data_IF_914334075009
#
_entry.id   IF_914334075009
#
_cell.length_a   1.000
_cell.length_b   1.000
_cell.length_c   1.000
_cell.angle_alpha   90.00
_cell.angle_beta   90.00
_cell.angle_gamma   90.00
#
_symmetry.space_group_name_H-M   'P 1'
#
loop_
_entity.id
_entity.type
_entity.pdbx_description
1 polymer ?
#
# COMPACT_ATOMS: atom_id res chain seq x y z
N UNK A 1 -46.96 0.20 -37.63
CA UNK A 1 -45.21 0.32 -37.60
C UNK A 1 -45.24 0.91 -36.45
N UNK A 2 -44.19 0.45 -35.47
CA UNK A 2 -43.80 0.34 -34.12
C UNK A 2 -42.04 0.24 -34.30
N UNK A 3 -42.11 1.59 -33.59
CA UNK A 3 -40.16 2.16 -33.72
C UNK A 3 -39.71 1.62 -32.54
N UNK A 4 -38.69 1.06 -32.58
CA UNK A 4 -37.91 0.21 -31.64
C UNK A 4 -37.01 1.28 -31.14
N UNK A 5 -37.14 2.00 -29.90
CA UNK A 5 -35.74 2.91 -29.66
C UNK A 5 -34.37 1.76 -29.11
N UNK A 6 -33.50 2.04 -30.02
CA UNK A 6 -32.42 1.29 -29.31
C UNK A 6 -31.45 1.94 -28.35
N UNK A 7 -31.74 1.92 -26.98
CA UNK A 7 -31.01 3.17 -26.00
C UNK A 7 -29.38 2.71 -26.05
N UNK A 8 -28.63 3.38 -26.56
CA UNK A 8 -27.05 3.34 -26.56
C UNK A 8 -26.75 3.74 -24.93
N UNK A 9 -26.62 2.39 -24.06
CA UNK A 9 -25.48 2.93 -23.04
C UNK A 9 -24.12 3.33 -23.26
N UNK A 10 -23.86 4.15 -22.98
CA UNK A 10 -22.96 4.91 -23.48
C UNK A 10 -21.68 3.85 -22.03
N UNK A 11 -20.50 3.26 -22.28
CA UNK A 11 -19.79 2.91 -21.48
C UNK A 11 -18.95 3.49 -21.13
N UNK A 12 -19.01 4.38 -19.96
CA UNK A 12 -17.83 5.69 -19.81
C UNK A 12 -16.35 4.42 -19.22
N UNK A 13 -15.67 4.86 -19.89
CA UNK A 13 -14.63 4.10 -19.65
C UNK A 13 -13.80 4.81 -18.97
N UNK A 14 -13.87 4.96 -17.89
CA UNK A 14 -12.93 5.26 -16.58
C UNK A 14 -12.02 4.94 -16.96
N UNK A 15 -10.57 5.72 -17.61
CA UNK A 15 -9.61 5.52 -17.49
C UNK A 15 -8.83 6.11 -16.23
N UNK A 16 -8.29 5.43 -15.16
CA UNK A 16 -7.46 5.54 -14.69
C UNK A 16 -6.03 5.91 -15.00
N UNK A 17 -6.32 7.20 -15.30
CA UNK A 17 -4.95 7.79 -15.50
C UNK A 17 -3.46 7.49 -14.43
N UNK A 18 -2.83 6.53 -15.01
CA UNK A 18 -1.42 7.04 -14.44
C UNK A 18 -0.52 8.24 -13.92
N UNK A 19 -0.24 8.48 -13.33
CA UNK A 19 0.23 9.65 -12.78
C UNK A 19 1.42 10.34 -14.06
N UNK A 20 1.64 10.63 -14.32
CA UNK A 20 2.60 10.96 -15.02
C UNK A 20 3.72 10.91 -14.83
N UNK A 21 4.73 10.60 -15.19
CA UNK A 21 6.22 10.13 -14.21
C UNK A 21 6.82 11.98 -14.04
N UNK A 22 6.73 11.86 -13.14
CA UNK A 22 6.98 13.25 -11.83
C UNK A 22 5.60 13.80 -11.43
N UNK A 23 4.50 13.62 -10.85
CA UNK A 23 3.75 13.84 -10.33
C UNK A 23 3.37 13.34 -9.13
N UNK A 24 2.90 13.74 -7.78
CA UNK A 24 2.78 12.88 -6.68
C UNK A 24 1.85 12.01 -6.80
N UNK A 25 1.14 11.08 -6.06
CA UNK A 25 0.11 9.61 -6.78
C UNK A 25 -1.07 10.91 -5.94
N UNK A 26 -2.31 10.17 -6.49
CA UNK A 26 -2.95 11.01 -6.01
C UNK A 26 -3.79 10.53 -4.98
N UNK A 27 -4.61 11.37 -4.00
CA UNK A 27 -5.07 10.89 -2.90
C UNK A 27 -6.42 10.22 -3.21
N UNK A 28 -6.91 10.51 -4.19
CA UNK A 28 -8.67 10.42 -4.24
C UNK A 28 -8.67 9.83 -5.65
N UNK A 29 -9.62 8.68 -5.77
CA UNK A 29 -9.71 8.18 -7.28
C UNK A 29 -10.78 8.21 -7.39
N UNK A 30 -11.44 7.23 -8.26
CA UNK A 30 -13.11 7.34 -8.79
C UNK A 30 -13.23 5.83 -8.39
N UNK A 31 -15.05 5.81 -7.95
CA UNK A 31 -15.30 4.30 -7.39
C UNK A 31 -14.99 3.48 -8.50
N UNK A 32 -14.71 2.43 -7.96
CA UNK A 32 -14.21 0.97 -8.99
C UNK A 32 -15.10 0.15 -8.70
N UNK A 33 -15.84 -0.42 -9.89
CA UNK A 33 -17.19 -1.57 -10.21
C UNK A 33 -16.37 -2.94 -8.77
N UNK A 34 -15.14 -3.47 -8.98
CA UNK A 34 -14.26 -4.49 -8.05
C UNK A 34 -12.66 -3.91 -7.57
N UNK A 35 -13.10 -3.82 -6.25
CA UNK A 35 -11.70 -3.44 -5.41
C UNK A 35 -11.18 -4.22 -4.65
N UNK A 36 -9.86 -5.18 -4.80
CA UNK A 36 -9.59 -6.17 -3.69
C UNK A 36 -8.31 -5.47 -3.03
N UNK A 37 -8.85 -5.79 -1.76
CA UNK A 37 -7.34 -5.07 -0.61
C UNK A 37 -7.27 -6.04 0.19
N UNK A 38 -5.47 -5.91 0.12
CA UNK A 38 -4.74 -7.02 0.78
C UNK A 38 -3.79 -6.16 1.64
N UNK A 39 -3.17 -6.86 2.83
CA UNK A 39 -2.00 -6.51 3.66
C UNK A 39 -0.60 -6.88 3.31
N UNK A 40 0.26 -6.42 4.69
CA UNK A 40 1.43 -6.90 4.68
C UNK A 40 1.86 -8.20 4.59
N UNK A 41 2.71 -8.18 3.62
CA UNK A 41 4.00 -9.49 3.11
C UNK A 41 5.31 -9.70 3.46
N UNK A 42 5.89 -8.69 3.67
CA UNK A 42 6.93 -8.79 4.37
C UNK A 42 8.19 -9.89 3.70
N UNK A 43 8.70 -9.23 2.62
CA UNK A 43 9.35 -10.10 2.02
C UNK A 43 9.45 -11.79 1.74
N UNK A 44 7.58 -11.56 1.62
CA UNK A 44 7.54 -13.35 1.37
C UNK A 44 6.66 -13.21 0.12
N UNK A 45 7.15 -13.47 -1.23
CA UNK A 45 6.63 -13.60 -2.46
C UNK A 45 5.86 -14.67 -2.77
N UNK A 46 5.66 -16.05 -1.32
CA UNK A 46 4.70 -16.81 -1.86
C UNK A 46 3.56 -16.35 -0.86
N UNK A 47 3.32 -15.68 0.14
CA UNK A 47 2.05 -15.20 0.27
C UNK A 47 1.06 -13.99 -0.41
N UNK A 48 2.68 -13.10 -0.90
CA UNK A 48 1.63 -12.36 -2.11
C UNK A 48 1.26 -12.93 -3.38
N UNK A 49 1.89 -13.89 -3.94
CA UNK A 49 1.21 -14.81 -5.15
C UNK A 49 0.17 -15.49 -4.39
N UNK A 50 -0.05 -16.06 -3.87
CA UNK A 50 -1.42 -16.41 -2.79
C UNK A 50 -2.39 -15.55 -2.97
N UNK A 51 -1.98 -14.10 -2.33
CA UNK A 51 -3.06 -13.13 -2.39
C UNK A 51 -3.57 -13.00 -3.71
N UNK A 52 -2.55 -12.92 -4.62
CA UNK A 52 -2.72 -12.10 -6.19
C UNK A 52 -3.63 -13.04 -6.88
N UNK A 53 -3.39 -14.26 -6.69
CA UNK A 53 -3.92 -15.93 -6.88
C UNK A 53 -5.55 -15.70 -6.80
N UNK A 54 -5.44 -15.56 -5.43
CA UNK A 54 -6.97 -15.61 -4.51
C UNK A 54 -7.89 -14.39 -5.19
N UNK A 55 -7.07 -13.29 -5.54
CA UNK A 55 -7.63 -11.85 -6.06
C UNK A 55 -8.39 -12.38 -7.35
N UNK A 56 -7.94 -13.51 -8.08
CA UNK A 56 -7.89 -13.30 -9.35
C UNK A 56 -7.69 -12.23 -10.50
N UNK A 57 -6.32 -11.89 -9.97
CA UNK A 57 -5.75 -11.01 -10.34
C UNK A 57 -4.45 -11.07 -11.09
N UNK A 58 -3.97 -12.45 -10.93
CA UNK A 58 -2.83 -12.99 -11.99
C UNK A 58 -3.35 -14.66 -12.08
N UNK A 59 -2.50 -15.26 -13.11
CA UNK A 59 -2.34 -16.40 -13.57
C UNK A 59 -0.95 -17.47 -12.22
N UNK A 60 -1.03 -18.14 -12.55
CA UNK A 60 -0.07 -19.48 -11.98
C UNK A 60 1.30 -18.86 -13.00
N UNK A 61 1.71 -18.03 -13.52
CA UNK A 61 2.73 -17.75 -14.51
C UNK A 61 2.94 -16.22 -14.09
N UNK A 62 2.22 -15.92 -13.01
CA UNK A 62 2.37 -14.08 -12.44
C UNK A 62 1.82 -13.38 -13.67
N UNK A 63 0.88 -13.43 -14.64
CA UNK A 63 0.53 -12.53 -15.46
C UNK A 63 -0.94 -12.19 -15.12
N UNK A 64 -0.89 -11.02 -15.24
CA UNK A 64 -2.30 -10.50 -15.10
C UNK A 64 -3.62 -11.14 -15.88
N UNK A 65 -4.98 -10.74 -15.06
CA UNK A 65 -5.81 -11.98 -15.61
C UNK A 65 -7.30 -11.13 -14.91
N UNK A 66 -6.74 -9.99 -13.99
CA UNK A 66 -7.56 -9.25 -13.16
C UNK A 66 -8.40 -8.15 -14.19
N UNK A 67 -8.64 -8.21 -15.60
CA UNK A 67 -9.69 -7.22 -16.24
C UNK A 67 -9.53 -5.54 -15.75
N UNK A 68 -10.44 -5.44 -15.13
CA UNK A 68 -10.38 -4.03 -15.09
C UNK A 68 -10.46 -3.85 -13.28
N UNK A 69 -10.08 -5.07 -12.91
CA UNK A 69 -9.88 -5.03 -11.23
C UNK A 69 -9.02 -4.14 -10.83
N UNK A 70 -9.36 -3.31 -9.40
CA UNK A 70 -8.60 -2.67 -9.13
C UNK A 70 -7.88 -3.12 -7.77
N UNK A 71 -6.64 -3.04 -7.84
CA UNK A 71 -5.98 -4.00 -6.59
C UNK A 71 -5.12 -3.08 -6.10
N UNK A 72 -5.28 -3.28 -4.08
CA UNK A 72 -4.87 -1.99 -3.11
C UNK A 72 -4.23 -2.67 -2.07
N UNK A 73 -2.87 -3.18 -2.10
CA UNK A 73 -2.05 -3.23 -1.14
C UNK A 73 -1.76 -1.99 -0.02
N UNK A 74 -1.78 -2.33 1.10
CA UNK A 74 -1.55 -1.41 2.24
C UNK A 74 -0.65 -1.28 2.68
N UNK A 75 0.80 -1.61 2.57
CA UNK A 75 2.33 -1.23 2.77
C UNK A 75 2.39 -2.40 3.04
N UNK A 76 4.10 -2.31 3.99
CA UNK A 76 5.04 -3.58 4.70
C UNK A 76 5.36 -4.94 3.40
N UNK A 77 5.89 -4.13 2.53
CA UNK A 77 6.66 -5.58 1.66
C UNK A 77 7.94 -5.62 2.06
N UNK A 78 8.11 -4.49 2.40
CA UNK A 78 9.58 -4.85 3.18
C UNK A 78 10.11 -5.56 4.21
N UNK A 79 11.32 -6.31 5.01
CA UNK A 79 11.53 -6.65 5.96
C UNK A 79 11.12 -7.59 6.32
N UNK A 80 11.39 -8.52 7.43
CA UNK A 80 11.01 -9.68 8.11
C UNK A 80 11.74 -11.01 6.83
N UNK A 81 11.09 -11.11 5.48
CA UNK A 81 11.31 -11.80 4.70
C UNK A 81 12.68 -11.46 3.39
N UNK A 82 13.01 -11.98 2.74
CA UNK A 82 14.06 -12.05 1.69
C UNK A 82 13.90 -11.57 0.69
N UNK A 83 12.77 -11.78 0.09
CA UNK A 83 12.28 -11.66 -1.22
C UNK A 83 11.66 -10.57 -1.67
N UNK A 84 11.76 -8.90 -1.40
CA UNK A 84 11.04 -7.99 -1.07
C UNK A 84 11.15 -7.24 -2.48
N UNK A 85 12.54 -7.12 -3.19
CA UNK A 85 13.06 -7.05 -4.19
C UNK A 85 12.08 -7.36 -5.28
N UNK A 86 12.09 -8.68 -5.14
CA UNK A 86 11.10 -9.84 -5.95
C UNK A 86 9.68 -9.43 -5.89
N UNK A 87 9.37 -8.89 -5.18
CA UNK A 87 7.92 -8.71 -4.85
C UNK A 87 7.56 -7.06 -5.53
N UNK A 88 8.82 -6.13 -4.88
CA UNK A 88 8.19 -5.27 -5.80
C UNK A 88 8.43 -5.02 -7.25
N UNK A 89 9.61 -5.89 -7.95
CA UNK A 89 9.57 -5.76 -9.60
C UNK A 89 8.76 -6.79 -10.28
N UNK A 90 7.29 -7.72 -9.44
CA UNK A 90 6.38 -8.27 -9.61
C UNK A 90 5.12 -7.05 -9.47
N UNK A 91 5.47 -6.59 -8.46
CA UNK A 91 4.26 -5.35 -8.87
C UNK A 91 4.46 -4.94 -9.67
N UNK A 92 5.13 -3.77 -9.79
CA UNK A 92 5.81 -3.04 -10.97
C UNK A 92 5.32 -3.53 -12.62
N UNK A 93 5.65 -4.38 -12.52
CA UNK A 93 5.16 -5.06 -14.38
C UNK A 93 3.48 -5.31 -14.07
N UNK A 94 3.23 -6.22 -12.98
CA UNK A 94 1.08 -5.96 -13.05
C UNK A 94 0.66 -4.49 -12.93
N UNK A 95 1.41 -3.85 -12.16
CA UNK A 95 0.88 -2.48 -12.66
C UNK A 95 0.32 -2.04 -14.24
N UNK A 96 1.76 -2.40 -14.74
CA UNK A 96 1.27 -1.60 -16.52
C UNK A 96 0.55 -2.40 -17.12
N UNK A 97 0.50 -3.96 -16.79
CA UNK A 97 -0.55 -5.28 -17.30
C UNK A 97 -1.59 -4.80 -17.22
N UNK A 98 -2.08 -4.53 -15.63
CA UNK A 98 -3.12 -4.25 -15.45
C UNK A 98 -3.73 -3.05 -15.73
N UNK A 99 -2.82 -1.73 -16.04
CA UNK A 99 -3.38 -0.40 -16.86
C UNK A 99 -4.17 -0.99 -18.26
N UNK A 100 -2.90 -1.72 -18.81
CA UNK A 100 -3.23 -2.26 -20.87
C UNK A 100 -4.71 -3.13 -20.43
N UNK A 101 -5.19 -3.42 -19.33
CA UNK A 101 -6.52 -4.24 -19.28
C UNK A 101 -7.51 -3.67 -19.15
N UNK A 102 -7.00 -1.94 -18.37
CA UNK A 102 -7.94 -1.35 -17.87
C UNK A 102 -8.32 -1.20 -16.00
N UNK A 103 -7.87 -2.30 -15.70
CA UNK A 103 -7.84 -2.38 -14.62
C UNK A 103 -6.13 -0.76 -13.44
N UNK A 104 -6.35 -1.77 -12.11
CA UNK A 104 -5.07 -0.79 -11.54
C UNK A 104 -4.58 -1.66 -10.08
N UNK A 105 -3.42 -1.66 -10.07
CA UNK A 105 -2.78 -2.00 -8.70
C UNK A 105 -2.10 -0.84 -8.01
N UNK A 106 -2.72 -0.54 -7.02
CA UNK A 106 -2.12 0.79 -6.03
C UNK A 106 -1.33 -0.04 -4.59
N UNK A 107 -0.56 0.94 -4.99
CA UNK A 107 0.43 0.59 -3.22
C UNK A 107 0.54 1.50 -2.30
N UNK A 108 0.38 0.96 -1.43
CA UNK A 108 0.69 2.13 -0.16
C UNK A 108 1.71 2.14 0.66
N UNK A 109 2.31 3.25 1.12
CA UNK A 109 3.50 3.08 2.17
C UNK A 109 2.96 2.40 3.13
N UNK A 110 3.84 1.54 3.97
CA UNK A 110 4.08 0.78 5.07
C UNK A 110 4.96 1.64 6.12
N UNK A 111 4.51 1.30 7.60
CA UNK A 111 5.99 1.83 8.22
C UNK A 111 7.25 1.30 8.29
N UNK A 112 7.44 0.17 7.66
CA UNK A 112 8.81 -0.38 7.38
C UNK A 112 9.46 0.06 6.08
N UNK A 113 8.64 0.61 5.06
CA UNK A 113 8.69 1.23 3.51
C UNK A 113 9.63 2.54 4.55
N UNK A 114 8.98 3.09 5.16
CA UNK A 114 9.72 4.55 5.60
C UNK A 114 10.88 4.20 6.69
N UNK A 115 10.63 3.53 7.15
CA UNK A 115 11.56 3.02 8.12
C UNK A 115 12.93 2.71 7.44
N UNK A 116 13.24 1.46 6.45
CA UNK A 116 14.40 1.78 5.44
C UNK A 116 14.40 2.72 4.97
N UNK A 117 13.86 3.80 4.01
CA UNK A 117 14.15 5.13 3.40
C UNK A 117 14.78 6.35 4.46
N UNK A 118 14.22 5.97 5.47
CA UNK A 118 14.83 6.73 6.94
C UNK A 118 16.04 6.06 7.61
N UNK A 119 16.82 4.96 6.98
CA UNK A 119 18.47 4.34 7.22
C UNK A 119 17.84 3.06 8.82
N UNK A 120 16.50 2.93 9.12
CA UNK A 120 16.28 2.38 9.90
C UNK A 120 15.47 0.87 9.85
N UNK A 121 16.88 -0.11 10.22
CA UNK A 121 17.01 -1.46 9.17
C UNK A 121 16.27 -2.41 10.50
N UNK A 122 16.32 -2.42 11.31
CA UNK A 122 16.04 -3.59 12.70
C UNK A 122 15.41 -4.59 12.11
N UNK A 123 14.79 -4.60 11.12
CA UNK A 123 13.93 -5.95 10.86
C UNK A 123 13.98 -6.23 9.96
N UNK A 124 15.60 -5.92 9.37
CA UNK A 124 15.78 -6.36 7.77
C UNK A 124 16.65 -7.97 8.22
N UNK A 125 16.36 -8.85 7.30
CA UNK A 125 16.74 -10.45 7.70
C UNK A 125 17.87 -10.78 7.09
N UNK A 126 19.03 -11.34 7.57
CA UNK A 126 20.39 -11.69 7.28
C UNK A 126 20.31 -11.85 5.50
N UNK A 127 19.41 -12.69 5.52
CA UNK A 127 19.29 -13.13 4.09
C UNK A 127 18.89 -11.43 2.98
N UNK A 128 17.95 -10.80 3.92
CA UNK A 128 17.12 -9.58 3.31
C UNK A 128 18.44 -8.32 2.64
N UNK A 129 19.37 -8.63 3.33
CA UNK A 129 20.43 -7.76 3.08
C UNK A 129 21.25 -8.00 1.57
N UNK A 130 20.83 -9.45 1.31
CA UNK A 130 21.55 -9.17 -0.04
C UNK A 130 21.14 -9.54 -0.97
N UNK A 131 19.05 -8.97 -0.83
CA UNK A 131 18.53 -8.48 -2.04
C UNK A 131 18.83 -7.36 -2.69
N UNK A 132 19.53 -6.33 -2.42
CA UNK A 132 19.80 -5.42 -3.21
C UNK A 132 20.94 -5.26 -3.57
N UNK A 133 21.97 -6.02 -3.24
CA UNK A 133 23.84 -5.97 -3.61
C UNK A 133 23.76 -5.71 -5.00
N UNK A 134 23.03 -6.08 -6.12
CA UNK A 134 23.20 -5.90 -7.51
C UNK A 134 21.88 -4.16 -7.86
N UNK A 135 21.50 -3.73 -6.93
CA UNK A 135 20.94 -2.42 -7.12
C UNK A 135 22.46 -1.41 -7.84
N UNK A 136 22.52 -1.13 -8.91
CA UNK A 136 23.44 -0.46 -9.66
C UNK A 136 23.81 0.83 -9.51
N UNK A 137 23.46 1.41 -8.15
CA UNK A 137 23.46 2.55 -7.46
C UNK A 137 25.01 1.95 -7.03
N UNK A 138 25.94 2.93 -8.25
CA UNK A 138 27.87 2.94 -7.55
C UNK A 138 27.71 3.80 -6.07
N UNK A 139 27.50 2.98 -5.01
CA UNK A 139 27.79 3.99 -4.03
C UNK A 139 28.91 4.73 -4.67
N UNK A 140 28.55 5.83 -4.31
CA UNK A 140 29.70 7.08 -4.19
C UNK A 140 30.27 6.86 -3.42
N UNK A 141 32.03 6.75 -3.31
CA UNK A 141 32.85 6.36 -2.37
C UNK A 141 33.57 7.96 -1.26
N UNK A 142 32.46 8.94 -1.80
CA UNK A 142 32.41 10.15 -1.54
C UNK A 142 31.55 10.39 -0.69
N UNK A 143 30.09 9.27 -0.33
CA UNK A 143 28.86 9.39 0.42
C UNK A 143 29.06 8.74 2.00
N UNK A 144 30.06 9.86 2.94
CA UNK A 144 30.46 9.56 4.21
C UNK A 144 29.18 8.77 4.86
N UNK A 145 28.08 9.27 4.67
CA UNK A 145 27.14 8.54 5.44
C UNK A 145 26.88 7.02 4.94
N UNK A 146 27.17 6.74 3.51
CA UNK A 146 26.73 5.13 3.24
C UNK A 146 28.77 4.32 3.68
N UNK A 147 29.28 4.98 3.58
CA UNK A 147 30.57 4.40 3.93
C UNK A 147 30.69 4.62 5.78
N UNK A 148 29.92 5.06 6.70
CA UNK A 148 29.83 4.71 8.25
C UNK A 148 28.78 3.60 8.08
N UNK A 149 28.56 3.08 7.31
CA UNK A 149 27.38 1.77 7.94
C UNK A 149 28.34 0.62 7.40
N UNK A 150 27.94 -0.61 8.10
CA UNK A 150 28.53 -1.93 7.30
C UNK A 150 28.35 -2.10 6.09
N UNK A 151 29.91 -2.78 5.62
CA UNK A 151 29.44 -3.45 4.43
C UNK A 151 28.25 -4.20 3.86
N UNK A 152 27.70 -4.72 4.43
CA UNK A 152 26.41 -5.24 4.45
C UNK A 152 25.00 -4.70 3.81
N UNK A 153 24.98 -3.69 4.46
CA UNK A 153 23.74 -2.89 5.12
C UNK A 153 24.15 -1.32 3.43
N UNK A 154 25.32 -1.39 2.92
CA UNK A 154 25.71 0.11 2.07
C UNK A 154 24.60 -0.48 0.63
N UNK A 155 24.63 -0.85 0.33
CA UNK A 155 23.53 -1.37 -0.81
C UNK A 155 22.15 -1.18 -0.42
N UNK A 156 21.46 -2.15 0.33
CA UNK A 156 20.25 -1.50 0.63
C UNK A 156 19.79 -0.08 0.97
N UNK A 157 20.60 0.37 2.11
CA UNK A 157 20.61 1.99 2.35
C UNK A 157 20.64 2.59 1.25
N UNK A 158 21.84 2.22 0.43
CA UNK A 158 21.64 3.28 -1.15
C UNK A 158 20.97 3.60 -1.97
N UNK A 159 19.84 1.89 -2.08
CA UNK A 159 18.96 1.48 -2.99
C UNK A 159 18.02 2.29 -2.57
N UNK A 160 17.53 2.53 -1.22
CA UNK A 160 16.30 2.72 -0.34
C UNK A 160 15.85 4.34 0.24
N UNK A 161 17.70 4.62 0.48
CA UNK A 161 17.29 6.30 0.94
C UNK A 161 17.12 6.91 -0.09
N UNK A 162 16.12 8.36 0.37
CA UNK A 162 15.47 9.49 -0.50
C UNK A 162 16.39 9.67 -1.53
N UNK A 163 15.76 10.29 -2.52
CA UNK A 163 16.54 9.78 -3.70
C UNK A 163 17.23 8.95 -4.53
N UNK A 164 17.46 7.51 -3.95
CA UNK A 164 17.52 6.50 -4.47
C UNK A 164 16.96 5.66 -5.13
N UNK A 165 17.18 4.47 -6.13
CA UNK A 165 16.47 3.84 -7.42
C UNK A 165 14.97 3.29 -6.69
N UNK A 166 14.81 2.43 -5.44
CA UNK A 166 14.05 2.15 -5.11
C UNK A 166 13.06 2.85 -4.33
N UNK A 167 14.04 4.06 -3.40
CA UNK A 167 12.68 5.28 -2.58
C UNK A 167 12.22 5.74 -3.85
N UNK A 168 12.67 6.53 -4.72
CA UNK A 168 11.79 6.74 -5.99
C UNK A 168 10.64 6.19 -6.55
N UNK A 169 10.98 4.47 -6.42
CA UNK A 169 9.51 3.64 -6.54
C UNK A 169 8.77 3.66 -5.56
N UNK A 170 8.70 3.69 -4.64
CA UNK A 170 8.41 3.92 -3.12
C UNK A 170 7.51 5.32 -3.43
N UNK A 171 7.82 6.51 -3.57
CA UNK A 171 7.75 7.89 -3.55
C UNK A 171 6.52 7.86 -4.90
N UNK A 172 5.69 6.73 -5.31
CA UNK A 172 4.87 6.33 -6.06
C UNK A 172 3.86 6.05 -5.28
N UNK A 173 3.76 5.48 -4.05
CA UNK A 173 2.80 5.14 -2.95
C UNK A 173 2.33 5.85 -2.29
N UNK A 174 1.35 6.00 -2.48
CA UNK A 174 0.67 7.68 -1.11
C UNK A 174 0.69 6.60 -0.06
N UNK A 175 0.37 7.51 1.30
CA UNK A 175 0.22 7.05 2.25
C UNK A 175 -1.00 6.96 2.96
N UNK A 176 -2.01 7.62 2.07
CA UNK A 176 -3.33 6.80 2.06
C UNK A 176 -4.00 7.47 0.97
N UNK A 177 -4.81 6.44 0.50
CA UNK A 177 -5.75 6.30 -0.97
C UNK A 177 -6.86 6.68 -0.43
N UNK A 178 -8.16 7.37 -1.21
CA UNK A 178 -9.32 6.96 -1.60
C UNK A 178 -9.79 6.40 -2.72
N UNK A 179 -10.60 5.48 -2.96
CA UNK A 179 -11.35 5.01 -3.87
C UNK A 179 -12.62 5.17 -3.82
N UNK A 180 -12.98 6.40 -4.35
CA UNK A 180 -14.61 5.95 -4.30
C UNK A 180 -15.25 6.78 -2.45
N UNK A 181 -15.45 6.08 -2.15
CA UNK A 181 -16.11 6.41 -0.73
C UNK A 181 -15.00 5.17 0.34
N UNK A 182 -14.22 4.12 -0.16
CA UNK A 182 -13.34 3.78 0.61
C UNK A 182 -12.28 4.23 0.83
N UNK A 183 -11.80 4.48 2.08
CA UNK A 183 -10.55 4.55 2.65
C UNK A 183 -9.50 3.74 3.05
N UNK A 184 -8.50 3.51 2.00
CA UNK A 184 -7.02 2.93 2.00
C UNK A 184 -5.89 3.56 2.98
N UNK A 185 -5.28 3.11 4.15
CA UNK A 185 -4.26 3.38 4.80
C UNK A 185 -3.35 2.57 5.68
N UNK A 186 -2.05 2.56 5.64
CA UNK A 186 -1.38 1.22 6.20
C UNK A 186 -1.81 0.78 7.96
N UNK A 187 -1.57 1.77 8.56
CA UNK A 187 -2.15 1.97 9.60
C UNK A 187 -3.53 2.65 10.05
N UNK A 188 -3.87 3.83 9.97
CA UNK A 188 -4.75 4.30 10.17
C UNK A 188 -5.10 5.72 10.56
N UNK A 189 -5.88 7.04 10.21
CA UNK A 189 -6.00 7.71 9.84
C UNK A 189 -6.93 8.58 11.20
N UNK A 190 -6.32 9.14 11.62
CA UNK A 190 -7.17 10.22 13.04
C UNK A 190 -7.56 11.70 12.71
N UNK A 191 -8.67 12.34 13.35
CA UNK A 191 -8.57 13.73 12.96
C UNK A 191 -7.59 14.60 12.81
N UNK A 192 -6.56 14.74 13.57
CA UNK A 192 -5.39 15.30 13.37
C UNK A 192 -4.81 15.51 12.17
N UNK A 193 -4.63 13.86 11.63
CA UNK A 193 -4.00 13.84 10.10
C UNK A 193 -5.11 14.38 9.10
N UNK A 194 -6.40 14.69 9.24
CA UNK A 194 -7.28 15.31 8.05
C UNK A 194 -7.40 16.35 8.63
N UNK A 195 -6.87 17.00 9.68
CA UNK A 195 -6.56 18.35 9.70
C UNK A 195 -5.27 18.67 8.59
N UNK A 196 -4.23 18.09 9.08
CA UNK A 196 -2.98 18.33 8.61
C UNK A 196 -3.52 18.23 6.96
N UNK A 197 -3.96 17.12 5.87
CA UNK A 197 -4.77 16.87 5.03
C UNK A 197 -3.62 16.08 4.42
N UNK A 198 -4.35 14.97 4.18
CA UNK A 198 -3.76 13.29 3.64
C UNK A 198 -3.39 14.24 1.82
N UNK A 199 -3.43 15.02 1.37
CA UNK A 199 -2.99 15.28 -0.13
C UNK A 199 -1.57 15.99 0.24
N UNK A 200 -1.52 16.75 1.92
CA UNK A 200 -0.93 17.24 1.46
C UNK A 200 0.52 16.58 1.91
N UNK A 201 0.35 15.11 2.90
CA UNK A 201 1.19 14.66 3.80
C UNK A 201 1.54 13.67 2.70
N UNK A 202 0.55 12.64 1.52
CA UNK A 202 0.92 12.32 -0.17
C UNK A 202 1.84 12.67 -0.63
N UNK A 203 1.74 14.46 -0.78
CA UNK A 203 3.03 15.05 -1.48
C UNK A 203 4.14 15.07 -0.75
N UNK A 204 4.24 16.04 0.28
CA UNK A 204 5.34 15.49 1.17
C UNK A 204 6.82 14.64 1.32
N UNK A 205 5.28 13.28 1.41
CA UNK A 205 6.50 11.59 1.14
C UNK A 205 6.31 12.00 0.22
N UNK A 206 6.28 11.96 -0.93
CA UNK A 206 6.56 11.75 -2.33
C UNK A 206 7.68 12.95 -2.53
N UNK A 207 7.80 13.66 -1.85
CA UNK A 207 9.44 14.66 -2.13
C UNK A 207 10.46 14.59 -1.48
N UNK A 208 9.98 13.89 -0.29
CA UNK A 208 10.83 13.29 0.74
C UNK A 208 11.67 12.12 0.05
N UNK A 209 11.12 11.04 -0.53
CA UNK A 209 11.65 9.64 -0.98
C UNK A 209 12.27 10.02 -2.42
N UNK A 210 12.24 11.04 -3.19
CA UNK A 210 12.39 11.87 -4.28
C UNK A 210 13.66 12.25 -3.54
N UNK A 211 14.05 12.65 -2.83
CA UNK A 211 15.17 13.40 -2.00
C UNK A 211 15.10 14.69 -2.32
N UNK A 212 14.39 15.62 -2.39
CA UNK A 212 13.15 16.69 -3.03
C UNK A 212 12.72 17.66 -1.97
N UNK A 213 12.47 17.00 -0.34
CA UNK A 213 12.20 17.42 0.50
C UNK A 213 12.42 17.09 1.83
N UNK A 214 12.26 17.61 3.31
CA UNK A 214 12.27 17.06 4.22
C UNK A 214 11.44 15.71 4.35
N UNK A 215 11.74 15.36 5.53
CA UNK A 215 10.62 14.01 5.77
C UNK A 215 9.58 14.17 6.40
N UNK A 216 8.10 14.48 5.85
CA UNK A 216 6.97 14.92 6.92
C UNK A 216 7.31 14.43 8.49
N UNK A 217 7.35 14.76 9.36
CA UNK A 217 7.14 14.58 10.88
C UNK A 217 5.92 13.58 11.26
N UNK A 218 4.80 13.56 10.78
CA UNK A 218 3.47 12.47 10.33
C UNK A 218 3.88 10.91 10.29
N UNK A 219 4.87 10.86 9.66
CA UNK A 219 5.61 9.33 9.58
C UNK A 219 6.20 8.92 10.33
N UNK A 220 6.66 9.42 11.12
CA UNK A 220 7.22 9.22 12.65
C UNK A 220 6.79 8.83 13.55
N UNK A 221 5.37 9.60 13.70
CA UNK A 221 4.67 9.76 15.15
C UNK A 221 4.51 8.18 15.45
N UNK A 222 4.62 7.89 17.09
CA UNK A 222 3.66 6.51 17.26
C UNK A 222 1.92 6.93 16.74
N UNK A 223 1.30 8.04 16.96
CA UNK A 223 -0.20 8.08 15.90
C UNK A 223 -0.28 9.04 14.95
N UNK A 224 1.15 8.28 13.88
CA UNK A 224 1.24 8.72 12.39
C UNK A 224 0.39 7.51 11.69
N UNK A 225 -0.16 8.13 10.54
CA UNK A 225 -0.98 7.15 9.93
C UNK A 225 -0.32 5.80 9.68
N UNK A 226 0.71 5.35 9.29
CA UNK A 226 1.63 4.17 9.44
C UNK A 226 1.95 3.62 10.45
N UNK A 227 1.40 4.21 11.90
CA UNK A 227 1.25 3.46 13.16
C UNK A 227 0.06 3.28 14.33
N UNK A 228 -0.65 4.17 13.63
CA UNK A 228 -2.03 4.10 14.74
C UNK A 228 -2.72 2.29 14.35
N UNK A 229 -2.87 1.83 15.58
CA UNK A 229 -3.39 1.09 15.59
C UNK A 229 -5.22 0.50 16.49
N UNK A 230 -4.90 2.06 16.84
CA UNK A 230 -6.36 2.45 17.90
C UNK A 230 -7.53 2.05 17.26
N UNK A 231 -7.69 1.67 15.67
CA UNK A 231 -8.79 0.97 15.34
C UNK A 231 -8.83 -0.59 14.89
N UNK A 232 -7.91 -1.18 15.31
CA UNK A 232 -7.80 -2.55 14.51
C UNK A 232 -7.21 -3.53 15.90
N UNK A 233 -7.02 -2.77 17.24
CA UNK A 233 -6.46 -3.02 18.25
C UNK A 233 -7.42 -3.19 19.53
N UNK A 234 -8.71 -3.81 19.19
CA UNK A 234 -9.36 -3.52 20.34
C UNK A 234 -10.27 -2.25 20.62
N UNK A 235 -10.47 -2.21 19.74
CA UNK A 235 -11.42 -0.24 19.26
C UNK A 235 -12.55 -0.13 19.96
N UNK A 236 -12.39 0.51 21.12
CA UNK A 236 -13.63 1.55 22.55
C UNK A 236 -14.70 2.41 21.54
N UNK A 237 -15.32 2.53 22.28
CA UNK A 237 -16.37 3.66 21.68
C UNK A 237 -15.85 5.26 21.05
N UNK A 238 -14.99 5.32 22.19
CA UNK A 238 -13.58 6.70 21.95
C UNK A 238 -13.23 6.46 20.59
N UNK A 239 -12.31 4.97 20.14
CA UNK A 239 -12.11 5.08 18.88
C UNK A 239 -13.18 4.82 17.61
N UNK A 240 -14.05 4.46 17.73
CA UNK A 240 -15.28 4.22 16.70
C UNK A 240 -15.73 6.15 16.53
N UNK A 241 -15.84 6.41 17.56
CA UNK A 241 -16.14 7.78 17.55
C UNK A 241 -14.78 8.76 16.86
N UNK A 242 -14.01 9.00 17.02
CA UNK A 242 -12.85 8.96 15.90
C UNK A 242 -12.98 8.91 14.53
N UNK A 243 -13.17 7.41 14.50
CA UNK A 243 -13.27 6.95 13.00
C UNK A 243 -14.33 7.83 12.21
N UNK A 244 -15.65 7.65 12.79
CA UNK A 244 -16.71 8.43 12.41
C UNK A 244 -15.99 9.76 12.11
N UNK A 245 -15.92 10.73 12.93
CA UNK A 245 -15.51 11.65 12.12
C UNK A 245 -14.49 12.26 10.96
N UNK A 246 -13.25 10.92 11.26
CA UNK A 246 -12.96 11.14 9.86
C UNK A 246 -13.13 10.31 8.96
N UNK A 247 -14.03 9.27 8.69
CA UNK A 247 -14.94 9.30 7.60
C UNK A 247 -15.66 10.07 7.01
N UNK A 248 -16.65 11.09 8.03
CA UNK A 248 -17.87 11.91 7.45
C UNK A 248 -17.32 13.25 6.69
N UNK A 249 -15.62 13.75 7.40
CA UNK A 249 -15.11 14.68 7.14
C UNK A 249 -14.47 14.46 5.89
N UNK A 250 -13.60 12.88 5.52
CA UNK A 250 -13.62 12.79 4.35
C UNK A 250 -14.63 12.25 3.22
N UNK A 251 -15.45 11.94 3.23
CA UNK A 251 -16.88 11.46 2.72
C UNK A 251 -16.77 10.16 1.93
N UNK A 252 -16.26 9.54 3.25
CA UNK A 252 -15.94 8.18 3.28
C UNK A 252 -17.00 7.00 3.91
N UNK A 253 -17.14 6.13 3.49
CA UNK A 253 -18.28 5.06 4.26
C UNK A 253 -17.27 4.14 5.50
N UNK A 254 -15.65 3.55 4.67
CA UNK A 254 -14.88 2.49 5.42
C UNK A 254 -13.52 3.22 5.33
N UNK A 255 -13.08 2.49 6.39
CA UNK A 255 -11.48 2.31 6.20
C UNK A 255 -10.89 1.17 6.50
N UNK A 256 -10.04 0.73 5.45
CA UNK A 256 -9.26 -0.14 5.57
C UNK A 256 -7.67 -0.44 5.59
N UNK A 257 -7.28 -1.24 6.71
CA UNK A 257 -6.18 -0.94 7.61
C UNK A 257 -4.98 -2.27 7.21
N UNK A 258 -3.91 -2.18 7.49
CA UNK A 258 -2.59 -3.27 7.57
C UNK A 258 -2.03 -3.44 9.39
N UNK A 259 -0.91 -3.47 8.88
CA UNK A 259 -0.04 -2.82 9.94
C UNK A 259 -0.58 -3.82 11.61
N UNK A 260 -1.80 -4.25 11.97
CA UNK A 260 -2.21 -4.84 12.95
C UNK A 260 -2.79 -6.11 13.28
N UNK A 261 -1.75 -7.13 13.07
CA UNK A 261 -1.45 -8.35 13.24
C UNK A 261 -3.47 -8.77 13.58
N UNK A 262 -3.99 -9.15 12.93
CA UNK A 262 -5.88 -10.19 13.39
C UNK A 262 -5.48 -11.57 13.41
N UNK A 263 -4.77 -12.25 14.77
CA UNK A 263 -4.67 -13.35 14.95
C UNK A 263 -5.83 -14.57 14.13
N UNK A 264 -6.94 -13.70 14.40
CA UNK A 264 -8.00 -15.07 13.92
C UNK A 264 -8.57 -14.84 12.87
N UNK A 265 -7.77 -13.93 11.49
CA UNK A 265 -7.76 -13.50 9.98
C UNK A 265 -8.75 -11.97 10.06
N UNK A 266 -8.94 -12.03 9.10
CA UNK A 266 -8.99 -10.22 8.76
C UNK A 266 -10.56 -10.16 9.72
N UNK A 267 -10.65 -9.15 10.20
CA UNK A 267 -11.46 -8.47 10.82
C UNK A 267 -12.17 -7.22 10.78
N UNK A 268 -13.35 -6.43 10.93
CA UNK A 268 -14.35 -5.49 11.18
C UNK A 268 -14.72 -5.33 12.33
N UNK A 269 -14.63 -3.73 12.86
CA UNK A 269 -15.06 -3.23 13.76
C UNK A 269 -15.58 -2.10 13.65
N UNK A 270 -16.43 -1.36 14.47
CA UNK A 270 -17.17 0.14 14.45
C UNK A 270 -18.70 -0.41 13.72
N UNK A 271 -19.34 -1.29 13.74
CA UNK A 271 -20.33 -1.74 12.93
C UNK A 271 -19.94 -1.56 11.06
N UNK A 272 -18.90 -2.72 11.02
CA UNK A 272 -17.96 -3.15 9.63
C UNK A 272 -17.29 -1.28 9.01
N UNK A 273 -17.14 -0.22 9.89
CA UNK A 273 -16.62 1.13 9.32
C UNK A 273 -14.95 0.98 9.40
N UNK A 274 -14.57 -0.19 10.20
CA UNK A 274 -13.04 -0.34 9.82
C UNK A 274 -13.03 -1.84 9.66
N UNK A 275 -12.01 -2.24 8.76
CA UNK A 275 -11.49 -3.38 8.48
C UNK A 275 -10.41 -3.54 8.71
N UNK A 276 -9.72 -4.69 9.64
CA UNK A 276 -8.10 -4.73 9.43
C UNK A 276 -7.78 -6.47 9.16
N UNK A 277 -6.94 -5.89 8.16
CA UNK A 277 -6.29 -6.38 6.66
C UNK A 277 -5.35 -7.86 7.27
N UNK A 278 -4.40 -6.94 7.87
CA UNK A 278 -3.23 -7.98 8.65
C UNK A 278 -3.50 -8.91 9.22
N UNK A 279 -3.12 -10.14 8.84
CA UNK A 279 -3.53 -11.62 9.21
C UNK A 279 -2.13 -12.21 9.56
N UNK A 280 -0.86 -11.54 9.22
CA UNK A 280 0.25 -12.06 9.44
C UNK A 280 0.51 -13.16 8.63
N UNK A 281 0.00 -12.85 7.52
CA UNK A 281 0.37 -13.65 6.29
C UNK A 281 2.01 -13.96 5.92
N UNK A 282 2.49 -13.13 5.96
CA UNK A 282 4.23 -13.59 6.15
C UNK A 282 4.50 -15.02 6.63
N UNK A 283 5.48 -15.87 5.92
CA UNK A 283 6.06 -16.89 6.44
C UNK A 283 6.63 -16.70 8.34
N UNK A 284 7.13 -15.52 8.40
CA UNK A 284 7.36 -14.83 9.40
C UNK A 284 6.89 -15.15 10.60
N UNK A 285 5.26 -14.79 10.52
CA UNK A 285 4.62 -14.65 11.43
C UNK A 285 3.47 -15.93 11.39
N UNK A 286 3.20 -16.73 10.08
CA UNK A 286 2.43 -17.94 10.15
C UNK A 286 0.88 -17.80 9.90
N UNK A 287 0.27 -16.18 9.78
CA UNK A 287 -1.06 -16.70 9.58
C UNK A 287 -1.83 -16.56 8.18
N UNK A 288 -2.93 -16.66 8.25
CA UNK A 288 -3.38 -17.22 6.71
C UNK A 288 -3.33 -16.17 5.64
N UNK A 289 -3.31 -16.33 4.77
CA UNK A 289 -3.82 -15.32 3.11
C UNK A 289 -4.71 -15.26 3.22
N UNK A 290 -5.46 -14.26 3.25
CA UNK A 290 -6.86 -13.76 3.66
C UNK A 290 -6.80 -11.99 2.83
N UNK A 291 -7.66 -11.83 2.15
CA UNK A 291 -7.86 -10.46 1.39
C UNK A 291 -9.33 -9.77 1.50
N UNK A 292 -9.98 -8.91 1.24
CA UNK A 292 -11.02 -8.68 1.14
C UNK A 292 -11.45 -7.86 -0.01
N UNK A 293 -12.82 -8.42 -0.52
CA UNK A 293 -12.99 -8.29 -2.18
C UNK A 293 -14.15 -6.80 -1.80
N UNK A 294 -14.05 -5.72 -2.22
CA UNK A 294 -14.95 -4.66 -2.18
C UNK A 294 -16.03 -4.14 -3.45
N UNK A 295 -17.32 -4.29 -3.33
CA UNK A 295 -18.05 -3.94 -4.55
C UNK A 295 -19.18 -2.64 -4.38
N UNK A 296 -20.13 -2.51 -4.87
CA UNK A 296 -20.88 -1.37 -4.59
C UNK A 296 -21.86 -1.82 -3.25
N UNK A 297 -22.61 -2.85 -2.98
CA UNK A 297 -23.32 -4.00 -2.62
C UNK A 297 -22.58 -4.45 -1.34
N UNK A 298 -21.44 -5.38 -1.24
CA UNK A 298 -21.05 -6.12 -0.29
C UNK A 298 -19.24 -5.50 -0.04
N UNK A 299 -18.93 -6.19 0.81
CA UNK A 299 -17.62 -6.15 1.45
C UNK A 299 -17.47 -7.63 2.00
N UNK A 300 -16.02 -8.48 1.44
CA UNK A 300 -16.71 -9.75 2.18
C UNK A 300 -15.08 -10.43 1.89
N UNK A 301 -14.34 -11.16 3.13
CA UNK A 301 -12.79 -11.91 3.14
C UNK A 301 -13.04 -13.15 1.93
N UNK A 302 -11.90 -13.47 1.37
CA UNK A 302 -11.61 -14.35 0.25
C UNK A 302 -10.74 -15.09 1.00
N UNK A 303 -10.29 -15.94 0.70
CA UNK A 303 -9.63 -17.06 1.62
C UNK A 303 -9.55 -18.59 1.32
#
# INVERSE_FOLDING_TARGET
MASVAVAWVALAIVAFAASAAGDPPPTRLPAAPRVVAMADWHGDLAAARRALLLAGAIDTEDRWIGGDLVVVQTGDILDRGDQERAILDLLARLREEAVAAGGAVHLLLGNHEVMNAAGDFRYVSEEGWAGFRDSTTATDPADSALAALPPAQQARAAALRPGGPYARRLATQPVALIIGRNLFVHGGVLPEHVAFGLERLNRESYAWLRGEGPRPDLLDWRDGPLWVRSYCQDPGPASCAALDSVLAALDCDRLFAGHTIQAGGITSYCDQRVWCLDTGAAAFYGGPVQIVEITADSVRVLQ
#
